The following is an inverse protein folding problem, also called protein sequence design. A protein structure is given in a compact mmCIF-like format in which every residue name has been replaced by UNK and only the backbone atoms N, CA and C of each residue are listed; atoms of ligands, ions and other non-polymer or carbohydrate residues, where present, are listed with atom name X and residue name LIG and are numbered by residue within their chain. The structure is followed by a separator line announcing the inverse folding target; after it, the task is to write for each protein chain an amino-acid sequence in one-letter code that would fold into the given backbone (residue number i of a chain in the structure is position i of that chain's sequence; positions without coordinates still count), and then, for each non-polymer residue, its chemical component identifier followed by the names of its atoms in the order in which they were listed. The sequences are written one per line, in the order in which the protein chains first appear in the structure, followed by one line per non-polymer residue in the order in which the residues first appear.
data_IF_796316525936
#
_entry.id   IF_796316525936
#
_cell.length_a   1.000
_cell.length_b   1.000
_cell.length_c   1.000
_cell.angle_alpha   90.00
_cell.angle_beta   90.00
_cell.angle_gamma   90.00
#
_symmetry.space_group_name_H-M   'P 1'
#
loop_
_entity.id
_entity.type
_entity.pdbx_description
1 polymer ?
#
# COMPACT_ATOMS: atom_id res chain seq x y z
N UNK A 1 -10.78 1.40 -3.11
CA UNK A 1 -11.06 1.63 -1.42
C UNK A 1 -9.67 1.69 -0.74
N UNK A 2 -10.00 1.87 0.90
CA UNK A 2 -9.44 2.47 1.82
C UNK A 2 -8.63 1.22 2.70
N UNK A 3 -7.88 1.84 3.41
CA UNK A 3 -7.10 1.24 4.30
C UNK A 3 -5.87 1.41 4.90
N UNK A 4 -4.83 0.62 5.70
CA UNK A 4 -3.82 1.04 6.18
C UNK A 4 -2.60 0.29 5.92
N UNK A 5 -1.34 1.02 5.81
CA UNK A 5 -0.22 0.11 5.51
C UNK A 5 0.37 -0.41 6.75
N UNK A 6 0.28 -1.76 6.39
CA UNK A 6 0.40 -3.09 7.67
C UNK A 6 1.65 -3.11 7.84
N UNK A 7 2.82 -2.83 6.87
CA UNK A 7 4.24 -2.81 6.42
C UNK A 7 4.65 -2.25 5.07
N UNK A 8 5.46 -1.57 5.09
CA UNK A 8 5.89 -1.30 3.53
C UNK A 8 7.98 -1.05 4.20
N UNK A 9 8.26 -1.97 2.89
CA UNK A 9 9.79 -1.93 3.26
C UNK A 9 10.42 -1.18 2.01
N UNK A 10 10.97 0.20 1.43
CA UNK A 10 11.43 0.91 1.44
C UNK A 10 12.55 0.38 0.59
N UNK A 11 13.47 0.00 0.97
CA UNK A 11 14.77 -0.61 0.39
C UNK A 11 14.28 -1.59 -0.82
N UNK A 12 13.55 -2.61 -0.57
CA UNK A 12 12.60 -3.67 -1.24
C UNK A 12 11.89 -3.04 -2.55
N UNK A 13 11.13 -2.04 -2.12
CA UNK A 13 9.82 -1.32 -2.81
C UNK A 13 8.39 -1.67 -2.62
N UNK A 14 8.32 -2.48 -1.55
CA UNK A 14 6.99 -3.33 -1.69
C UNK A 14 6.40 -3.69 0.20
N UNK A 15 5.49 -3.79 0.02
CA UNK A 15 4.36 -3.98 1.31
C UNK A 15 2.75 -4.47 1.41
N UNK A 16 2.18 -4.00 2.33
CA UNK A 16 0.90 -4.42 2.73
C UNK A 16 0.07 -3.79 2.96
N UNK A 17 -0.90 -3.43 2.80
CA UNK A 17 -1.97 -2.59 2.78
C UNK A 17 -3.47 -3.65 3.84
N UNK A 18 -3.66 -3.22 4.79
CA UNK A 18 -4.99 -3.81 5.84
C UNK A 18 -6.27 -3.50 4.77
N UNK A 19 -7.11 -4.14 4.51
CA UNK A 19 -8.28 -3.03 4.25
C UNK A 19 -9.40 -2.75 5.08
N UNK A 20 -9.57 -1.52 5.20
CA UNK A 20 -10.85 -1.13 6.26
C UNK A 20 -12.18 -1.98 6.07
N UNK A 21 -12.20 -3.09 5.25
CA UNK A 21 -13.25 -4.03 4.74
C UNK A 21 -13.52 -4.94 5.33
N UNK A 22 -12.53 -5.52 6.12
CA UNK A 22 -11.98 -6.66 6.58
C UNK A 22 -11.76 -7.77 5.16
N UNK A 23 -11.54 -7.52 4.18
CA UNK A 23 -10.58 -7.98 2.91
C UNK A 23 -9.21 -9.15 3.49
N UNK A 24 -8.97 -9.67 2.62
CA UNK A 24 -7.44 -9.91 2.47
C UNK A 24 -6.17 -8.59 2.49
N UNK A 25 -5.23 -8.55 2.56
CA UNK A 25 -4.07 -7.83 2.62
C UNK A 25 -4.04 -7.42 1.55
N UNK A 26 -3.61 -6.56 0.94
CA UNK A 26 -3.38 -5.95 -0.39
C UNK A 26 -2.15 -5.57 -0.50
N UNK A 27 -1.27 -6.69 -1.26
CA UNK A 27 -0.35 -6.11 -2.03
C UNK A 27 0.04 -4.55 -2.34
N UNK A 28 1.32 -4.21 -1.82
CA UNK A 28 1.54 -2.94 -2.59
C UNK A 28 2.84 -2.61 -3.39
N UNK A 29 3.12 -2.45 -4.62
CA UNK A 29 4.17 -2.31 -5.00
C UNK A 29 4.72 -0.74 -5.52
N UNK A 30 5.75 -0.46 -5.31
CA UNK A 30 6.37 1.04 -5.62
C UNK A 30 6.27 1.42 -7.00
N UNK A 31 6.00 1.01 -7.80
CA UNK A 31 6.05 0.80 -9.12
C UNK A 31 4.23 1.67 -9.28
N UNK A 32 3.29 1.21 -8.39
CA UNK A 32 1.79 1.72 -8.15
C UNK A 32 1.78 2.82 -7.41
N UNK A 33 2.74 3.27 -6.65
CA UNK A 33 2.29 4.26 -5.58
C UNK A 33 2.40 6.21 -6.62
N UNK A 34 1.44 6.31 -6.64
CA UNK A 34 1.34 7.60 -7.33
C UNK A 34 1.51 9.11 -6.35
N UNK A 35 2.85 8.81 -6.39
CA UNK A 35 3.83 10.02 -5.49
C UNK A 35 4.78 11.07 -6.39
N UNK A 36 4.77 11.84 -6.48
CA UNK A 36 5.72 13.00 -7.16
C UNK A 36 6.90 12.96 -5.99
N UNK A 37 8.36 12.10 -6.02
CA UNK A 37 9.46 11.58 -5.52
C UNK A 37 9.75 10.78 -4.81
N UNK A 38 9.61 10.17 -3.90
CA UNK A 38 9.90 9.40 -3.05
C UNK A 38 8.67 8.30 -2.72
N UNK A 39 8.58 7.43 -3.31
CA UNK A 39 7.69 5.83 -3.71
C UNK A 39 7.67 5.22 -2.62
N UNK A 40 7.20 5.86 -1.25
CA UNK A 40 7.25 5.13 0.19
C UNK A 40 5.88 5.18 0.76
N UNK A 41 5.58 3.95 1.59
CA UNK A 41 4.21 4.07 2.80
C UNK A 41 4.98 3.87 3.92
N UNK A 42 4.45 4.38 4.67
CA UNK A 42 4.60 4.32 6.24
C UNK A 42 3.74 3.65 6.92
N UNK A 43 4.34 2.70 7.76
CA UNK A 43 3.37 1.32 8.78
C UNK A 43 2.34 2.74 9.19
N UNK A 44 1.23 1.90 9.43
CA UNK A 44 -0.09 2.74 9.76
C UNK A 44 -0.84 4.14 8.81
N UNK A 45 -0.18 4.88 8.23
CA UNK A 45 -0.77 5.47 7.25
C UNK A 45 -1.69 5.43 6.83
N UNK A 46 -3.04 5.87 6.60
CA UNK A 46 -4.24 5.41 5.98
C UNK A 46 -3.81 5.89 4.38
N UNK A 47 -4.27 5.09 3.71
CA UNK A 47 -4.22 5.34 2.13
C UNK A 47 -6.06 4.65 1.53
N UNK A 48 -5.90 5.40 0.58
CA UNK A 48 -7.00 5.34 -0.75
C UNK A 48 -6.37 4.52 -2.21
N UNK A 49 -6.45 3.85 -2.12
CA UNK A 49 -6.02 2.73 -3.77
C UNK A 49 -7.28 2.03 -4.25
N UNK A 50 -7.09 1.48 -5.67
CA UNK A 50 -7.77 0.82 -6.20
C UNK A 50 -6.67 -0.76 -6.36
N UNK A 51 -7.77 -1.65 -6.23
CA UNK A 51 -7.45 -2.72 -6.04
C UNK A 51 -7.46 -4.06 -7.70
N UNK A 52 -6.13 -4.00 -8.41
CA UNK A 52 -6.67 -4.20 -9.52
C UNK A 52 -5.97 -6.03 -9.40
N UNK A 53 -6.76 -7.02 -10.25
CA UNK A 53 -6.26 -8.83 -9.82
C UNK A 53 -5.19 -8.20 -11.07
N UNK A 54 -4.29 -8.80 -11.13
CA UNK A 54 -3.05 -9.08 -12.29
C UNK A 54 -3.38 -10.21 -12.62
#
# INVERSE_FOLDING_TARGET
ATGTVKWFNAEKGFGFIEQDGGGADVFAHFSNIAAQGFRELQEGQKVKFDVTQG
#
